data_IF_979544568800
#
_entry.id   IF_979544568800
#
_cell.length_a   1.000
_cell.length_b   1.000
_cell.length_c   1.000
_cell.angle_alpha   90.00
_cell.angle_beta   90.00
_cell.angle_gamma   90.00
#
_symmetry.space_group_name_H-M   'P 1'
#
loop_
_entity.id
_entity.type
_entity.pdbx_description
1 polymer ?
#
# COMPACT_ATOMS: atom_id res chain seq x y z
N UNK A 1 13.77 4.84 12.46
CA UNK A 1 12.64 4.05 12.12
C UNK A 1 13.02 3.22 11.04
N UNK A 2 12.69 1.65 10.70
CA UNK A 2 13.11 0.76 9.66
C UNK A 2 11.48 0.51 8.97
N UNK A 3 11.53 0.83 7.64
CA UNK A 3 10.59 1.17 6.69
C UNK A 3 10.14 0.59 5.26
N UNK A 4 9.46 -0.16 5.60
CA UNK A 4 8.83 -0.97 4.25
C UNK A 4 8.25 -0.06 3.32
N UNK A 5 8.54 0.24 2.16
CA UNK A 5 7.41 1.04 1.00
C UNK A 5 7.31 -0.09 0.09
N UNK A 6 6.11 -0.47 -0.38
CA UNK A 6 5.83 -0.95 -1.32
C UNK A 6 5.26 -0.23 -2.35
N UNK A 7 5.55 -0.23 -3.81
CA UNK A 7 4.91 0.63 -4.88
C UNK A 7 5.59 1.74 -4.98
N UNK A 8 6.69 1.77 -4.20
CA UNK A 8 7.64 3.15 -4.01
C UNK A 8 8.51 3.77 -5.05
N UNK A 9 8.23 2.88 -6.02
CA UNK A 9 8.52 3.65 -7.84
C UNK A 9 7.37 4.51 -8.54
N UNK A 10 6.17 3.80 -8.11
CA UNK A 10 4.84 4.99 -8.57
C UNK A 10 4.84 5.69 -8.06
N UNK A 11 4.13 6.65 -8.47
CA UNK A 11 3.43 8.37 -8.29
C UNK A 11 3.76 8.66 -6.72
N UNK A 12 2.49 8.71 -6.13
CA UNK A 12 2.58 9.00 -4.62
C UNK A 12 3.58 7.94 -3.65
N UNK A 13 4.07 6.73 -4.20
CA UNK A 13 5.20 6.21 -3.29
C UNK A 13 6.30 7.10 -3.36
N UNK A 14 7.11 7.20 -4.52
CA UNK A 14 7.93 7.93 -5.03
C UNK A 14 8.32 9.02 -3.95
N UNK A 15 6.75 10.06 -4.15
CA UNK A 15 7.52 10.95 -3.49
C UNK A 15 7.16 11.55 -1.95
N UNK A 16 6.19 10.11 -1.09
CA UNK A 16 6.38 9.69 0.34
C UNK A 16 8.49 9.47 0.60
N UNK A 17 8.39 8.21 -0.36
CA UNK A 17 10.16 8.29 -0.19
C UNK A 17 11.07 9.17 -0.08
N UNK A 18 10.66 10.32 -0.86
CA UNK A 18 11.95 10.95 -0.87
C UNK A 18 11.46 11.76 0.31
N UNK A 19 10.48 12.11 0.52
CA UNK A 19 9.82 13.00 2.10
C UNK A 19 10.62 11.89 3.61
N UNK A 20 10.31 10.70 2.61
CA UNK A 20 11.07 9.84 4.25
C UNK A 20 12.80 10.24 4.25
N UNK A 21 13.27 9.89 3.46
CA UNK A 21 14.96 10.53 3.16
C UNK A 21 15.29 11.50 3.49
N UNK A 22 14.55 12.69 3.53
CA UNK A 22 15.08 14.31 4.23
C UNK A 22 15.67 13.80 5.45
N UNK A 23 14.87 12.94 6.65
CA UNK A 23 14.98 12.71 7.44
C UNK A 23 15.53 11.61 7.54
N UNK A 24 17.23 11.38 7.63
CA UNK A 24 18.60 10.56 7.55
C UNK A 24 18.02 9.88 8.49
N UNK A 25 17.10 9.63 10.00
CA UNK A 25 17.39 8.97 10.81
C UNK A 25 16.45 7.47 10.31
N UNK A 26 15.60 7.58 9.20
CA UNK A 26 14.82 6.41 8.53
C UNK A 26 15.74 5.47 7.83
N UNK A 27 15.61 4.04 8.14
CA UNK A 27 15.77 3.06 7.05
C UNK A 27 15.09 3.21 5.58
N UNK A 28 15.03 3.38 4.73
CA UNK A 28 13.96 2.65 3.93
C UNK A 28 14.18 1.92 3.03
N UNK A 29 13.22 0.62 2.61
CA UNK A 29 13.99 -0.20 1.78
C UNK A 29 12.14 -0.01 0.64
N UNK A 30 12.53 -0.47 -0.19
CA UNK A 30 11.43 0.09 -1.63
C UNK A 30 10.86 -1.01 -1.94
N UNK A 31 9.95 -1.58 -2.28
CA UNK A 31 9.53 -3.10 -3.06
C UNK A 31 8.57 -2.28 -4.56
N UNK A 32 9.13 -2.73 -5.62
CA UNK A 32 8.23 -2.54 -6.46
C UNK A 32 8.41 -3.28 -7.73
N UNK A 33 7.33 -3.77 -8.47
CA UNK A 33 7.62 -4.52 -10.00
C UNK A 33 7.77 -3.96 -11.01
N UNK A 34 7.78 -2.69 -11.25
CA UNK A 34 7.28 -2.09 -12.25
C UNK A 34 6.89 -1.73 -13.11
N UNK A 35 5.68 -2.34 -13.13
CA UNK A 35 4.23 -2.73 -13.96
C UNK A 35 3.54 -1.35 -14.36
N UNK A 36 3.78 0.00 -13.00
CA UNK A 36 3.31 1.29 -13.25
C UNK A 36 4.05 2.13 -12.37
N UNK A 37 5.52 1.55 -11.80
CA UNK A 37 6.77 2.19 -11.77
C UNK A 37 7.32 2.07 -12.66
N UNK A 38 8.74 3.42 -12.39
CA UNK A 38 9.80 3.57 -13.63
C UNK A 38 11.07 3.52 -12.43
N UNK A 39 12.17 2.57 -13.28
CA UNK A 39 13.56 2.63 -12.79
C UNK A 39 13.97 3.79 -12.55
N UNK A 40 13.68 4.85 -13.54
CA UNK A 40 14.35 6.26 -13.42
C UNK A 40 14.05 6.83 -11.92
N UNK A 41 12.96 6.29 -11.56
CA UNK A 41 12.41 6.80 -10.04
C UNK A 41 13.32 6.52 -9.14
N UNK A 42 13.51 4.89 -9.33
CA UNK A 42 14.60 4.78 -8.33
C UNK A 42 15.38 5.41 -8.05
N UNK A 43 16.37 5.43 -9.54
CA UNK A 43 18.05 6.03 -9.84
C UNK A 43 17.65 7.63 -8.91
N UNK A 44 16.38 8.38 -9.49
CA UNK A 44 16.56 9.67 -9.06
C UNK A 44 16.51 9.25 -7.31
N UNK A 45 15.93 8.93 -6.77
CA UNK A 45 15.37 8.48 -4.97
C UNK A 45 17.03 8.50 -4.52
N UNK A 46 17.71 7.23 -5.00
CA UNK A 46 18.98 7.17 -4.85
C UNK A 46 19.68 8.26 -4.68
N UNK A 47 20.02 9.02 -5.66
CA UNK A 47 20.50 10.60 -5.88
C UNK A 47 20.25 11.37 -4.47
N UNK A 48 18.94 11.01 -4.02
CA UNK A 48 18.69 11.73 -2.71
C UNK A 48 19.10 11.38 -1.61
N UNK A 49 19.17 10.01 -1.40
CA UNK A 49 19.45 9.34 -0.33
C UNK A 49 19.58 8.00 0.12
N UNK A 50 20.03 7.56 1.34
CA UNK A 50 20.40 5.99 0.79
C UNK A 50 19.44 5.40 1.02
N UNK A 51 18.76 4.27 0.09
CA UNK A 51 17.62 3.36 -0.47
C UNK A 51 17.90 2.31 -0.31
N UNK A 52 17.16 0.91 0.55
CA UNK A 52 17.14 -0.30 -0.11
C UNK A 52 16.60 -0.38 -1.42
N UNK A 53 16.72 -0.90 -2.22
CA UNK A 53 15.11 -1.32 -3.11
C UNK A 53 15.61 -2.40 -3.45
N UNK A 54 14.64 -3.16 -4.14
CA UNK A 54 14.11 -4.63 -4.29
C UNK A 54 13.06 -5.05 -5.25
N UNK A 55 13.43 -5.32 -6.58
CA UNK A 55 12.47 -6.02 -7.34
C UNK A 55 11.53 -7.13 -7.17
N UNK A 56 10.59 -6.56 -6.61
CA UNK A 56 9.79 -8.06 -6.35
C UNK A 56 8.58 -8.05 -6.37
N UNK A 57 7.97 -9.02 -7.00
CA UNK A 57 6.05 -8.84 -6.97
C UNK A 57 5.49 -9.33 -5.73
N UNK A 58 4.14 -8.87 -5.45
CA UNK A 58 3.85 -9.01 -3.96
C UNK A 58 2.74 -10.74 -4.15
N UNK A 59 2.90 -11.31 -5.61
CA UNK A 59 2.43 -12.24 -5.67
C UNK A 59 3.11 -13.38 -5.74
N UNK A 60 4.84 -13.22 -5.44
CA UNK A 60 5.74 -14.06 -5.15
C UNK A 60 6.22 -14.21 -3.54
N UNK A 61 4.90 -15.14 -2.98
CA UNK A 61 4.78 -15.08 -1.51
C UNK A 61 6.14 -15.40 -1.07
N UNK A 62 7.10 -16.25 -1.13
CA UNK A 62 8.24 -16.88 -0.85
C UNK A 62 9.40 -15.99 -0.75
N UNK A 63 9.53 -15.21 -1.70
CA UNK A 63 10.61 -14.11 -1.67
C UNK A 63 10.40 -13.02 -1.16
N UNK A 64 8.99 -12.58 -1.32
CA UNK A 64 8.36 -11.77 -0.12
C UNK A 64 8.93 -11.62 1.24
N UNK A 65 8.24 -13.13 1.50
CA UNK A 65 8.87 -13.37 3.53
C UNK A 65 9.92 -13.63 2.95
N UNK A 66 11.03 -13.80 2.47
CA UNK A 66 12.32 -13.71 2.90
C UNK A 66 12.81 -12.42 2.72
N UNK A 67 12.22 -11.61 2.50
CA UNK A 67 12.17 -9.42 2.66
C UNK A 67 12.05 -9.69 4.12
N UNK A 68 10.85 -10.31 4.59
CA UNK A 68 10.60 -9.98 6.11
C UNK A 68 11.87 -10.80 6.77
N UNK A 69 11.86 -11.63 7.14
CA UNK A 69 12.71 -12.43 7.63
C UNK A 69 14.37 -11.88 7.76
N UNK A 70 14.64 -10.99 6.81
CA UNK A 70 15.95 -10.81 6.72
C UNK A 70 16.19 -8.97 6.97
N UNK A 71 15.39 -8.26 7.43
CA UNK A 71 14.93 -7.48 7.86
C UNK A 71 13.80 -7.07 8.90
N UNK A 72 14.37 -6.16 9.91
CA UNK A 72 13.11 -6.06 11.34
C UNK A 72 12.58 -4.79 10.66
N UNK A 73 11.57 -4.81 10.23
CA UNK A 73 10.05 -3.80 9.60
C UNK A 73 9.62 -2.99 10.61
N UNK A 74 9.75 -2.11 10.98
CA UNK A 74 8.74 -1.01 12.02
C UNK A 74 7.68 -0.47 12.02
N UNK A 75 7.46 -0.21 10.46
CA UNK A 75 6.39 0.01 9.74
C UNK A 75 6.06 -0.14 8.64
N UNK A 76 4.89 -0.86 7.56
CA UNK A 76 5.06 -1.02 6.31
C UNK A 76 4.12 0.19 5.85
N UNK A 77 4.39 0.70 4.43
CA UNK A 77 3.59 1.56 4.22
C UNK A 77 3.02 1.25 2.37
N UNK A 78 1.96 1.10 2.47
CA UNK A 78 1.25 -0.08 0.84
C UNK A 78 0.89 1.06 0.05
N UNK A 79 1.37 0.97 -1.20
CA UNK A 79 1.01 1.91 -2.54
C UNK A 79 0.61 0.67 -3.06
N UNK A 80 1.67 -0.28 -3.24
CA UNK A 80 0.87 -0.93 -4.65
C UNK A 80 -0.09 -1.87 -4.75
N UNK A 81 -0.33 -0.79 -5.97
CA UNK A 81 -1.93 -1.86 -6.05
C UNK A 81 -1.80 -1.48 -8.20
N UNK A 82 -3.09 -1.94 -8.82
CA UNK A 82 -3.54 -2.13 -9.90
C UNK A 82 -4.64 -0.75 -9.97
N UNK A 83 -4.41 0.51 -10.50
CA UNK A 83 -5.24 1.39 -10.01
C UNK A 83 -5.97 2.04 -11.44
N UNK A 84 -6.49 1.55 -12.48
CA UNK A 84 -6.94 2.12 -13.23
C UNK A 84 -8.72 1.70 -13.35
N UNK A 85 -9.64 2.38 -12.90
CA UNK A 85 -10.86 2.05 -13.01
C UNK A 85 -11.55 1.67 -13.61
N UNK A 86 -11.74 1.93 -15.25
CA UNK A 86 -11.77 1.09 -16.29
C UNK A 86 -11.42 0.06 -16.35
N UNK A 87 -10.16 -0.35 -16.82
CA UNK A 87 -9.67 -1.67 -16.25
C UNK A 87 -10.43 -2.46 -15.59
N UNK A 88 -10.46 -1.80 -14.30
CA UNK A 88 -11.65 -3.16 -13.02
C UNK A 88 -12.62 -3.34 -13.48
N UNK A 89 -13.62 -2.48 -14.73
CA UNK A 89 -14.91 -3.05 -14.82
C UNK A 89 -14.69 -4.20 -15.67
N UNK A 90 -13.38 -4.20 -16.67
CA UNK A 90 -13.27 -5.34 -17.84
C UNK A 90 -12.67 -6.55 -17.33
N UNK A 91 -11.94 -6.52 -16.08
CA UNK A 91 -11.16 -7.59 -16.25
C UNK A 91 -11.20 -7.09 -14.23
N UNK A 92 -12.13 -7.51 -13.13
CA UNK A 92 -12.49 -7.46 -11.85
C UNK A 92 -11.58 -8.38 -11.17
N UNK A 93 -11.81 -9.30 -11.48
CA UNK A 93 -10.87 -10.72 -9.97
C UNK A 93 -9.38 -10.35 -10.50
N UNK A 94 -8.56 -9.53 -11.65
CA UNK A 94 -7.27 -9.28 -11.75
C UNK A 94 -6.96 -7.89 -10.51
N UNK A 95 -8.40 -6.98 -10.49
CA UNK A 95 -8.08 -6.01 -9.17
C UNK A 95 -8.52 -6.93 -7.47
N UNK A 96 -9.25 -7.76 -7.71
CA UNK A 96 -9.45 -8.31 -6.47
C UNK A 96 -7.92 -9.37 -6.07
N UNK A 97 -7.55 -9.57 -6.99
CA UNK A 97 -6.27 -10.71 -6.95
C UNK A 97 -5.26 -10.03 -6.88
N UNK A 98 -4.67 -8.77 -7.08
CA UNK A 98 -3.67 -8.09 -7.19
C UNK A 98 -3.61 -6.97 -5.85
N UNK A 99 -4.71 -6.47 -5.62
CA UNK A 99 -5.30 -5.52 -4.31
C UNK A 99 -5.46 -6.08 -3.65
N UNK A 100 -6.42 -6.91 -3.77
CA UNK A 100 -6.66 -7.51 -2.15
C UNK A 100 -6.31 -8.53 -1.73
N UNK A 101 -6.33 -9.88 -2.38
CA UNK A 101 -5.41 -10.81 -1.64
C UNK A 101 -3.94 -10.71 -1.78
N UNK A 102 -3.50 -10.03 -2.51
CA UNK A 102 -1.91 -9.35 -2.29
C UNK A 102 -1.61 -8.63 -1.13
N UNK A 103 -2.65 -7.81 -0.32
CA UNK A 103 -2.59 -7.26 0.69
C UNK A 103 -2.88 -7.91 2.14
N UNK A 104 -3.94 -9.43 1.74
CA UNK A 104 -3.98 -10.04 2.88
C UNK A 104 -2.60 -10.68 3.11
N UNK A 105 -1.93 -11.40 2.17
CA UNK A 105 -0.46 -11.93 2.59
C UNK A 105 0.41 -10.57 3.02
N UNK A 106 0.32 -9.81 2.51
CA UNK A 106 1.39 -8.12 3.19
C UNK A 106 0.91 -8.38 4.68
N UNK A 107 -0.22 -8.35 5.05
CA UNK A 107 -0.94 -8.51 6.59
C UNK A 107 -0.43 -9.31 7.36
N UNK A 108 -1.02 -10.56 7.02
CA UNK A 108 -0.32 -11.56 7.35
C UNK A 108 0.99 -11.69 7.56
N UNK A 109 2.51 -11.59 6.96
CA UNK A 109 3.43 -11.34 6.95
C UNK A 109 3.94 -10.30 8.30
N UNK A 110 3.05 -8.82 7.78
CA UNK A 110 3.49 -7.93 9.06
C UNK A 110 3.35 -8.49 10.49
N UNK A 111 2.08 -9.80 10.61
CA UNK A 111 1.72 -10.03 12.35
C UNK A 111 2.56 -10.74 12.94
N UNK A 112 3.17 -12.36 11.32
CA UNK A 112 4.28 -12.87 11.27
C UNK A 112 5.69 -12.51 12.29
N UNK A 113 5.71 -11.24 11.73
CA UNK A 113 7.02 -10.60 11.85
C UNK A 113 7.01 -9.25 12.62
N UNK A 114 5.71 -9.68 12.96
CA UNK A 114 5.85 -8.26 14.48
C UNK A 114 6.04 -7.18 13.90
N UNK A 115 5.32 -6.07 12.61
CA UNK A 115 5.63 -5.32 12.36
C UNK A 115 3.89 -4.58 12.67
N UNK A 116 4.18 -3.55 13.49
CA UNK A 116 3.32 -2.80 14.38
C UNK A 116 2.21 -1.91 13.32
N UNK A 117 3.45 -1.26 12.83
CA UNK A 117 2.53 0.20 12.24
C UNK A 117 2.26 -0.62 10.32
N UNK A 118 0.83 -0.02 9.82
CA UNK A 118 0.62 -0.09 8.72
C UNK A 118 -0.34 0.84 8.07
N UNK A 119 -0.09 1.42 7.09
CA UNK A 119 -0.22 2.96 6.57
C UNK A 119 -0.64 2.59 5.44
N UNK A 120 -2.14 2.44 5.07
CA UNK A 120 -2.63 1.42 3.64
C UNK A 120 -2.96 3.31 2.74
N UNK A 121 -2.31 3.26 1.73
CA UNK A 121 -3.27 3.97 0.27
C UNK A 121 -4.18 3.18 -0.05
N UNK A 122 -5.54 4.09 0.72
CA UNK A 122 -6.83 3.80 0.36
C UNK A 122 -7.00 4.72 -1.07
N UNK A 123 -8.53 5.07 -1.41
CA UNK A 123 -8.71 5.81 -2.14
C UNK A 123 -10.23 6.47 -2.13
N UNK A 124 -10.81 7.08 -2.75
CA UNK A 124 -11.49 8.63 -2.58
C UNK A 124 -12.57 7.45 -3.36
N UNK A 125 -12.42 6.34 -4.52
CA UNK A 125 -13.40 5.92 -5.06
C UNK A 125 -14.19 4.93 -4.37
N UNK A 126 -13.66 4.84 -2.75
CA UNK A 126 -14.54 3.97 -1.51
C UNK A 126 -15.71 4.74 -1.36
N UNK A 127 -15.96 5.82 -1.48
CA UNK A 127 -17.23 6.66 -1.42
C UNK A 127 -18.37 6.32 -2.89
N UNK A 128 -17.78 6.23 -3.91
CA UNK A 128 -18.72 5.86 -5.13
C UNK A 128 -19.43 7.23 -5.41
N UNK A 129 -20.23 7.40 -5.75
CA UNK A 129 -21.09 8.27 -6.42
C UNK A 129 -21.43 9.26 -5.26
N UNK A 130 -21.19 10.69 -4.76
CA UNK A 130 -21.47 11.20 -3.85
C UNK A 130 -22.19 12.38 -4.30
N UNK A 131 -23.05 12.81 -3.42
CA UNK A 131 -24.36 14.34 -3.97
C UNK A 131 -22.84 15.67 -4.23
N UNK A 132 -23.15 16.21 -5.28
CA UNK A 132 -22.29 17.41 -5.53
C UNK A 132 -22.69 18.43 -4.38
N UNK A 133 -23.94 18.14 -3.45
CA UNK A 133 -23.93 19.28 -2.05
C UNK A 133 -23.40 18.27 -1.01
N UNK A 134 -22.28 17.42 -0.96
CA UNK A 134 -21.47 17.14 0.16
C UNK A 134 -20.19 17.01 -0.56
N UNK A 135 -19.36 17.67 -1.32
CA UNK A 135 -18.31 17.97 -1.48
C UNK A 135 -18.00 19.50 -0.91
N UNK A 136 -16.62 19.44 -0.41
CA UNK A 136 -15.22 18.46 0.01
C UNK A 136 -16.10 17.08 0.66
N UNK A 137 -15.80 16.00 0.30
CA UNK A 137 -16.02 15.06 0.62
C UNK A 137 -15.57 14.41 2.29
N UNK A 138 -16.71 14.25 3.41
CA UNK A 138 -16.15 14.18 4.58
C UNK A 138 -15.94 12.87 5.03
N UNK A 139 -15.08 12.25 5.80
CA UNK A 139 -14.32 11.17 6.05
C UNK A 139 -15.60 10.59 6.51
N UNK A 140 -16.69 10.81 7.23
CA UNK A 140 -17.82 10.03 7.65
C UNK A 140 -18.59 9.83 6.40
N UNK A 141 -18.59 10.38 5.21
CA UNK A 141 -19.54 9.90 4.40
C UNK A 141 -19.16 8.11 4.48
N UNK A 142 -20.65 7.59 4.03
CA UNK A 142 -20.36 6.03 3.60
C UNK A 142 -20.10 5.70 2.46
N UNK A 143 -19.31 4.51 3.16
CA UNK A 143 -18.41 3.73 2.24
C UNK A 143 -19.43 3.01 0.94
N UNK A 144 -19.50 3.00 -0.27
CA UNK A 144 -20.22 2.51 -1.10
C UNK A 144 -19.23 2.56 -2.50
N UNK A 145 -18.88 1.87 -2.92
CA UNK A 145 -17.80 1.60 -4.31
C UNK A 145 -19.10 1.04 -5.19
N UNK A 146 -18.95 2.03 -6.39
CA UNK A 146 -19.45 1.82 -7.61
C UNK A 146 -18.63 0.88 -8.51
N UNK A 147 -17.15 0.41 -8.42
CA UNK A 147 -16.35 -0.36 -9.49
C UNK A 147 -15.34 -1.10 -8.30
N UNK A 148 -15.28 -2.37 -9.24
CA UNK A 148 -14.26 -3.43 -8.82
C UNK A 148 -12.86 -2.48 -8.39
N UNK A 149 -12.29 -1.44 -8.44
CA UNK A 149 -11.36 -1.19 -7.77
C UNK A 149 -11.59 -0.18 -6.50
N UNK A 150 -12.54 0.70 -6.79
CA UNK A 150 -12.95 1.30 -5.35
C UNK A 150 -14.01 0.05 -4.43
N UNK A 151 -14.51 -1.18 -4.77
CA UNK A 151 -14.34 -2.48 -3.70
C UNK A 151 -13.34 -3.41 -3.15
N UNK A 152 -12.24 -3.16 -4.11
CA UNK A 152 -10.93 -3.84 -3.61
C UNK A 152 -10.42 -3.18 -2.33
N UNK A 153 -10.45 -1.79 -2.61
CA UNK A 153 -9.97 -1.05 -1.57
C UNK A 153 -10.79 -0.99 -0.88
N UNK A 154 -12.08 -0.87 -0.40
CA UNK A 154 -13.01 -1.04 0.71
C UNK A 154 -12.92 -2.18 1.55
N UNK A 155 -12.23 -2.88 0.88
CA UNK A 155 -12.49 -4.82 1.37
C UNK A 155 -11.27 -4.98 2.23
N UNK A 156 -10.16 -4.08 1.70
CA UNK A 156 -8.92 -4.05 2.36
C UNK A 156 -9.07 -3.15 3.37
N UNK A 157 -9.90 -2.35 2.97
CA UNK A 157 -10.28 -0.94 4.84
C UNK A 157 -10.61 -2.11 5.48
N UNK A 158 -11.61 -2.60 5.42
CA UNK A 158 -12.62 -3.89 6.40
C UNK A 158 -11.48 -4.88 6.88
N UNK A 159 -10.65 -5.60 6.43
CA UNK A 159 -9.94 -6.74 6.36
C UNK A 159 -8.64 -5.89 7.51
N UNK A 160 -8.05 -4.36 7.30
CA UNK A 160 -7.25 -3.64 8.40
C UNK A 160 -7.71 -3.85 9.74
N UNK A 161 -9.25 -3.41 9.45
CA UNK A 161 -10.11 -3.02 10.95
C UNK A 161 -10.28 -4.36 11.94
N UNK A 162 -10.42 -5.38 10.77
CA UNK A 162 -10.62 -6.39 11.46
C UNK A 162 -9.54 -7.31 12.08
N UNK A 163 -8.34 -7.25 11.01
CA UNK A 163 -6.98 -7.81 11.84
C UNK A 163 -6.48 -7.22 13.21
N UNK A 164 -6.82 -5.33 12.78
CA UNK A 164 -6.59 -4.74 14.69
C UNK A 164 -7.05 -5.03 15.43
N UNK A 165 -8.53 -5.73 15.40
CA UNK A 165 -9.49 -6.02 16.21
C UNK A 165 -9.15 -6.97 17.25
N UNK A 166 -8.06 -8.01 16.44
CA UNK A 166 -7.24 -9.25 16.96
C UNK A 166 -5.85 -8.87 17.32
N UNK A 167 -5.27 -8.21 16.93
CA UNK A 167 -3.92 -7.80 16.95
C UNK A 167 -3.93 -6.39 17.49
N UNK A 168 -3.82 -6.19 18.68
CA UNK A 168 -3.91 -5.11 19.61
C UNK A 168 -2.52 -4.42 19.18
N UNK A 169 -1.74 -4.57 19.04
CA UNK A 169 -0.34 -4.75 18.51
C UNK A 169 -0.09 -3.88 17.76
N UNK A 170 -0.76 -3.65 16.33
CA UNK A 170 -1.13 -3.71 15.11
C UNK A 170 -1.77 -2.16 14.61
N UNK A 171 -1.08 -1.33 14.60
CA UNK A 171 -2.10 0.38 14.94
C UNK A 171 -1.94 0.34 13.23
N UNK A 172 -2.59 1.32 12.72
CA UNK A 172 -3.37 1.28 11.17
C UNK A 172 -3.50 2.77 11.04
N UNK A 173 -3.14 3.27 9.50
CA UNK A 173 -3.38 4.95 8.86
C UNK A 173 -4.42 4.54 7.49
N UNK A 174 -5.61 4.41 7.63
CA UNK A 174 -5.86 4.52 6.05
C UNK A 174 -6.08 6.36 5.81
N UNK A 175 -5.81 6.10 4.54
CA UNK A 175 -5.67 7.54 3.69
C UNK A 175 -6.44 7.16 2.29
N UNK A 176 -7.35 7.77 2.25
CA UNK A 176 -8.64 8.01 1.08
C UNK A 176 -8.10 9.08 0.26
#
# INVERSE_FOLDING_TARGET
>A
MNILVTGGAGYIGSHLVKQLLINNENKVTVIDNFVTGFEETISVLKSIGKIKFILQDLRESDSLEEIFQKNDFDTVIHFAASLNVAESIIKPLKYYLNNTYNTIKLIDLCNKYSVNNFIFSSSAAVYGETDISKVPIHESEKVKPINPYGNSKAFIEQIIKDNANINTNFKYVIMR
#
